data_IF_514566205970
#
_entry.id   IF_514566205970
#
_cell.length_a   1.000
_cell.length_b   1.000
_cell.length_c   1.000
_cell.angle_alpha   90.00
_cell.angle_beta   90.00
_cell.angle_gamma   90.00
#
_symmetry.space_group_name_H-M   'P 1'
#
loop_
_entity.id
_entity.type
_entity.pdbx_description
1 polymer ?
#
# COMPACT_ATOMS: atom_id res chain seq x y z
N UNK A 1 -14.13 33.72 -23.54
CA UNK A 1 -13.70 32.82 -22.74
C UNK A 1 -12.38 33.04 -22.48
N UNK A 2 -12.15 33.18 -21.28
CA UNK A 2 -10.74 33.06 -20.51
C UNK A 2 -10.12 31.67 -20.44
N UNK A 3 -8.60 31.81 -20.63
CA UNK A 3 -7.62 30.44 -20.63
C UNK A 3 -7.13 30.43 -19.50
N UNK A 4 -8.01 29.38 -18.91
CA UNK A 4 -7.61 28.73 -17.48
C UNK A 4 -6.10 27.80 -17.35
N UNK A 5 -5.04 28.24 -16.96
CA UNK A 5 -3.97 27.72 -16.92
C UNK A 5 -3.80 26.68 -15.64
N UNK A 6 -3.25 25.13 -15.62
CA UNK A 6 -3.04 24.21 -14.78
C UNK A 6 -2.50 25.07 -13.43
N UNK A 7 -1.61 26.07 -13.40
CA UNK A 7 -0.66 26.55 -12.74
C UNK A 7 -0.03 25.61 -11.33
N UNK A 8 0.15 25.56 -10.33
CA UNK A 8 0.34 24.95 -9.33
C UNK A 8 -0.51 23.81 -8.86
N UNK A 9 -1.60 23.33 -9.30
CA UNK A 9 -2.09 22.56 -8.68
C UNK A 9 -1.51 20.82 -9.18
N UNK A 10 -1.24 21.12 -10.29
CA UNK A 10 -0.51 19.53 -10.83
C UNK A 10 0.91 19.44 -10.02
N UNK A 11 1.72 20.27 -9.64
CA UNK A 11 2.73 19.69 -8.71
C UNK A 11 2.06 19.75 -7.20
N UNK A 12 1.59 20.28 -6.65
CA UNK A 12 0.59 20.09 -5.56
C UNK A 12 0.33 18.49 -5.65
N UNK A 13 -0.32 17.79 -6.53
CA UNK A 13 -0.96 16.35 -7.01
C UNK A 13 -0.12 15.50 -7.02
N UNK A 14 1.58 15.61 -7.26
CA UNK A 14 2.41 15.18 -7.99
C UNK A 14 3.08 14.57 -6.37
N UNK A 15 3.35 15.93 -5.66
CA UNK A 15 3.62 16.19 -4.26
C UNK A 15 3.15 15.16 -3.28
N UNK A 16 1.26 15.23 -3.56
CA UNK A 16 0.87 14.30 -2.53
C UNK A 16 0.99 12.39 -3.50
N UNK A 17 1.37 12.41 -4.47
CA UNK A 17 1.96 10.89 -4.29
C UNK A 17 2.96 10.32 -4.13
N UNK A 18 3.76 11.10 -4.46
CA UNK A 18 5.50 11.30 -4.17
C UNK A 18 5.48 10.45 -2.62
N UNK A 19 4.46 11.56 -1.52
CA UNK A 19 4.48 11.55 -0.64
C UNK A 19 3.73 10.26 0.28
N UNK A 20 3.09 9.44 -0.35
CA UNK A 20 2.56 8.53 -0.41
C UNK A 20 3.67 7.37 -0.95
N UNK A 21 4.21 7.47 -1.74
CA UNK A 21 5.31 6.23 -2.21
C UNK A 21 6.80 6.73 -1.29
N UNK A 22 6.84 7.26 -0.25
CA UNK A 22 8.18 7.00 0.62
C UNK A 22 7.99 6.25 1.31
N UNK A 23 9.27 5.65 0.95
CA UNK A 23 10.13 4.39 1.34
C UNK A 23 9.66 3.04 -0.16
N UNK A 24 9.29 3.41 -1.33
CA UNK A 24 9.58 2.50 -2.63
C UNK A 24 10.60 2.70 -2.70
N UNK A 25 11.29 1.48 -3.31
CA UNK A 25 12.71 0.53 -3.56
C UNK A 25 12.97 1.98 -5.68
N UNK A 26 14.23 2.14 -6.15
CA UNK A 26 14.62 2.60 -6.72
C UNK A 26 13.75 4.11 -7.52
N UNK A 27 13.28 3.62 -8.58
CA UNK A 27 12.40 5.51 -9.13
C UNK A 27 11.40 4.85 -9.10
N UNK A 28 10.82 4.02 -7.72
CA UNK A 28 9.03 3.82 -7.27
C UNK A 28 8.92 5.14 -6.40
N UNK A 29 10.16 5.79 -6.10
CA UNK A 29 9.68 7.11 -5.40
C UNK A 29 10.07 8.41 -5.42
N UNK A 30 10.04 8.21 -6.88
CA UNK A 30 10.85 9.88 -7.42
C UNK A 30 10.38 10.14 -8.60
N UNK A 31 9.75 9.58 -9.18
CA UNK A 31 9.36 9.35 -10.56
C UNK A 31 8.14 8.89 -10.80
N UNK A 32 6.89 10.34 -11.12
CA UNK A 32 5.42 10.28 -10.93
C UNK A 32 4.68 9.10 -11.58
N UNK A 33 5.06 8.56 -12.50
CA UNK A 33 4.52 7.83 -13.21
C UNK A 33 4.73 6.29 -12.68
N UNK A 34 5.82 6.45 -12.17
CA UNK A 34 6.21 4.59 -11.85
C UNK A 34 5.44 4.78 -9.89
N UNK A 35 5.72 5.57 -9.64
CA UNK A 35 5.17 6.02 -8.30
C UNK A 35 3.53 5.66 -8.15
N UNK A 36 3.07 6.49 -9.23
CA UNK A 36 1.53 6.25 -8.89
C UNK A 36 0.96 4.87 -9.45
N UNK A 37 1.41 4.43 -10.24
CA UNK A 37 1.31 2.81 -10.40
C UNK A 37 1.74 2.01 -9.01
N UNK A 38 2.75 2.32 -8.59
CA UNK A 38 3.28 1.70 -7.06
C UNK A 38 2.42 1.95 -6.27
N UNK A 39 1.80 3.22 -5.88
CA UNK A 39 1.12 2.91 -4.83
C UNK A 39 -0.25 3.13 -5.13
N UNK A 40 -0.77 2.77 -6.10
CA UNK A 40 -2.14 2.03 -6.48
C UNK A 40 -2.16 0.21 -6.23
N UNK A 41 -1.27 0.35 -6.47
CA UNK A 41 -1.25 -1.76 -6.65
C UNK A 41 -0.34 -1.83 -4.82
N UNK A 42 0.10 -0.84 -4.30
CA UNK A 42 -0.03 -0.79 -3.12
C UNK A 42 -1.39 -0.99 -2.10
N UNK A 43 -2.49 -0.09 -2.39
CA UNK A 43 -3.57 0.09 -1.93
C UNK A 43 -4.18 -0.86 -2.00
N UNK A 44 -4.31 -1.41 -3.55
CA UNK A 44 -4.85 -2.72 -3.53
C UNK A 44 -4.60 -4.15 -2.58
N UNK A 45 -3.59 -4.03 -2.54
CA UNK A 45 -2.94 -4.74 -1.47
C UNK A 45 -3.44 -4.93 -0.08
N UNK A 46 -3.31 -3.38 0.60
CA UNK A 46 -4.00 -3.18 1.76
C UNK A 46 -5.11 -3.70 2.00
N UNK A 47 -5.98 -3.86 0.82
CA UNK A 47 -7.12 -4.18 1.21
C UNK A 47 -7.45 -5.20 1.40
N UNK A 48 -6.38 -6.12 0.25
CA UNK A 48 -6.48 -8.05 -0.14
C UNK A 48 -6.27 -8.26 1.61
N UNK A 49 -4.80 -7.64 1.86
CA UNK A 49 -4.05 -8.31 2.67
C UNK A 49 -5.05 -8.37 4.77
N UNK A 50 -5.99 -6.76 4.50
CA UNK A 50 -6.57 -6.77 5.88
C UNK A 50 -7.45 -8.24 5.87
N UNK A 51 -7.89 -8.67 5.13
CA UNK A 51 -8.98 -9.86 4.85
C UNK A 51 -7.68 -11.32 4.85
N UNK A 52 -6.80 -10.83 4.94
CA UNK A 52 -5.90 -12.03 4.72
C UNK A 52 -5.20 -12.50 6.45
N UNK A 53 -4.97 -11.23 6.90
CA UNK A 53 -4.08 -11.43 8.22
C UNK A 53 -5.27 -11.55 9.02
N UNK A 54 -6.28 -12.03 9.10
CA UNK A 54 -7.41 -12.29 10.00
C UNK A 54 -7.01 -13.88 9.58
N UNK A 55 -7.21 -14.37 8.58
CA UNK A 55 -7.28 -15.88 8.37
C UNK A 55 -5.60 -16.26 8.70
N UNK A 56 -4.27 -15.90 8.57
CA UNK A 56 -3.24 -16.10 8.69
C UNK A 56 -3.20 -16.04 10.46
N UNK A 57 -3.57 -15.05 11.52
CA UNK A 57 -3.69 -15.27 12.41
C UNK A 57 -4.66 -16.52 13.09
N UNK A 58 -5.84 -16.77 12.50
CA UNK A 58 -6.60 -18.50 12.91
C UNK A 58 -5.51 -19.49 12.77
N UNK A 59 -5.23 -19.32 11.51
CA UNK A 59 -4.16 -20.69 11.83
C UNK A 59 -3.11 -20.67 12.56
N UNK A 60 -2.33 -19.21 12.89
CA UNK A 60 -1.53 -19.55 13.87
C UNK A 60 -2.17 -20.10 15.17
N UNK A 61 -3.13 -19.57 15.70
CA UNK A 61 -3.64 -19.95 16.99
C UNK A 61 -3.89 -21.61 16.70
N UNK A 62 -4.78 -21.70 15.57
CA UNK A 62 -4.71 -23.43 15.54
C UNK A 62 -3.39 -24.26 16.13
N UNK A 63 -2.43 -23.81 15.43
CA UNK A 63 -1.35 -24.17 15.21
C UNK A 63 -0.43 -24.25 16.65
N UNK A 64 -1.17 -23.01 17.42
CA UNK A 64 -0.48 -23.02 18.65
C UNK A 64 -1.00 -24.16 19.63
N UNK A 65 -2.32 -24.10 19.54
CA UNK A 65 -3.45 -24.97 20.43
C UNK A 65 -3.39 -26.42 19.77
N UNK A 66 -2.96 -26.64 19.04
CA UNK A 66 -2.59 -28.30 18.37
C UNK A 66 -1.56 -28.69 19.18
N UNK A 67 -0.33 -27.82 19.07
CA UNK A 67 0.79 -28.32 20.04
C UNK A 67 0.84 -28.33 21.08
N UNK A 68 0.17 -27.14 22.10
CA UNK A 68 -0.42 -27.48 23.68
C UNK A 68 -1.11 -28.67 23.80
N UNK A 69 -2.36 -29.02 22.88
CA UNK A 69 -2.83 -30.58 23.33
C UNK A 69 -1.81 -31.42 23.11
N UNK A 70 -1.56 -31.79 22.18
CA UNK A 70 -0.31 -32.82 21.85
C UNK A 70 0.66 -33.20 22.28
N UNK A 71 1.57 -31.94 23.25
CA UNK A 71 2.78 -32.60 24.14
C UNK A 71 1.70 -32.50 25.69
N UNK A 72 0.49 -32.00 26.17
CA UNK A 72 0.21 -32.79 27.06
C UNK A 72 -0.61 -33.86 26.75
#
# INVERSE_FOLDING_TARGET
MARVKRGVTSHAKHKKTLKAAKGFYGRRKNTIRTAKAAVDKSMQYATRDRKAKKRVFRALWIQRLNAAVREA
#
